data_IF_996075704980
#
_entry.id   IF_996075704980
#
_cell.length_a   1.000
_cell.length_b   1.000
_cell.length_c   1.000
_cell.angle_alpha   90.00
_cell.angle_beta   90.00
_cell.angle_gamma   90.00
#
_symmetry.space_group_name_H-M   'P 1'
#
loop_
_entity.id
_entity.type
_entity.pdbx_description
1 polymer ?
#
# COMPACT_ATOMS: atom_id res chain seq x y z
N UNK A 1 41.22 44.59 -3.86
CA UNK A 1 40.64 46.03 -4.09
C UNK A 1 38.71 45.48 -3.50
N UNK A 2 38.63 45.64 -2.61
CA UNK A 2 38.08 46.89 -2.32
C UNK A 2 36.12 46.43 -2.48
N UNK A 3 35.64 45.24 -1.27
CA UNK A 3 34.94 46.27 -0.21
C UNK A 3 33.77 47.10 -0.46
N UNK A 4 32.89 46.53 0.34
CA UNK A 4 31.99 47.73 0.56
C UNK A 4 30.27 47.67 -0.20
N UNK A 5 29.50 46.92 0.11
CA UNK A 5 28.17 46.99 -0.21
C UNK A 5 27.29 46.31 1.24
N UNK A 6 27.16 46.62 2.09
CA UNK A 6 26.37 46.63 3.06
C UNK A 6 25.01 47.48 3.12
N UNK A 7 24.08 46.92 4.12
CA UNK A 7 23.14 47.44 3.58
C UNK A 7 21.30 46.69 2.76
N UNK A 8 20.83 46.33 3.35
CA UNK A 8 19.54 46.52 4.19
C UNK A 8 19.07 45.61 5.15
N UNK A 9 19.18 45.53 6.48
CA UNK A 9 18.10 45.46 7.62
C UNK A 9 16.56 45.28 6.97
N UNK A 10 16.12 43.87 7.56
CA UNK A 10 14.31 44.19 8.28
C UNK A 10 14.61 42.84 8.48
N UNK A 11 14.32 42.55 10.00
CA UNK A 11 13.46 41.55 10.58
C UNK A 11 12.15 42.12 10.47
N UNK A 12 11.27 40.94 10.47
CA UNK A 12 9.84 41.36 10.84
C UNK A 12 9.02 39.74 11.25
N UNK A 13 9.19 39.72 12.29
CA UNK A 13 8.40 38.88 13.50
C UNK A 13 7.06 38.72 13.25
N UNK A 14 6.28 37.80 12.80
CA UNK A 14 4.78 38.10 13.26
C UNK A 14 4.00 36.62 13.73
N UNK A 15 3.94 36.39 14.71
CA UNK A 15 2.89 35.69 15.04
C UNK A 15 1.60 36.14 15.46
N UNK A 16 0.96 34.76 15.05
CA UNK A 16 -0.74 35.17 16.10
C UNK A 16 -0.89 33.44 15.92
N UNK A 17 -0.86 32.67 17.25
CA UNK A 17 -2.42 32.89 17.51
C UNK A 17 -2.93 31.63 17.52
N UNK A 18 -2.19 30.35 17.76
CA UNK A 18 -3.27 29.08 18.20
C UNK A 18 -5.02 29.32 18.70
N UNK A 19 -6.20 28.90 17.66
CA UNK A 19 -7.36 28.39 18.55
C UNK A 19 -7.54 26.93 18.62
N UNK A 20 -6.77 26.72 19.54
CA UNK A 20 -7.56 25.14 20.22
C UNK A 20 -9.04 25.16 20.68
N UNK A 21 -9.87 24.82 20.04
CA UNK A 21 -11.10 24.63 20.36
C UNK A 21 -11.40 23.12 20.97
N UNK A 22 -10.70 22.26 22.48
CA UNK A 22 -10.96 21.72 23.16
C UNK A 22 -12.73 21.89 23.55
N UNK A 23 -13.60 20.81 23.70
CA UNK A 23 -14.62 20.47 23.77
C UNK A 23 -14.88 19.69 24.71
N UNK A 24 -15.16 20.98 26.15
CA UNK A 24 -15.58 19.69 27.35
C UNK A 24 -16.32 18.50 27.16
N UNK A 25 -15.87 17.75 28.53
CA UNK A 25 -16.70 16.99 29.52
C UNK A 25 -18.00 17.42 29.33
N UNK A 26 -18.91 16.11 29.54
CA UNK A 26 -19.83 15.87 30.35
C UNK A 26 -19.94 14.49 30.78
N UNK A 27 -19.67 14.22 32.50
CA UNK A 27 -20.05 13.38 33.34
C UNK A 27 -21.02 12.66 33.79
N UNK A 28 -21.71 11.27 33.31
CA UNK A 28 -22.82 11.02 34.04
C UNK A 28 -23.11 9.25 33.77
N UNK A 29 -22.48 8.74 35.26
CA UNK A 29 -22.85 8.12 35.88
C UNK A 29 -23.98 7.71 36.70
N UNK A 30 -24.88 7.08 36.47
CA UNK A 30 -25.28 6.47 37.79
C UNK A 30 -24.87 4.73 37.99
N UNK A 31 -24.64 4.56 39.64
CA UNK A 31 -24.58 3.25 39.67
C UNK A 31 -25.74 2.33 39.85
N UNK A 32 -26.58 1.58 39.64
CA UNK A 32 -27.08 0.48 40.70
C UNK A 32 -26.35 -0.44 41.05
N UNK A 33 -26.56 -1.16 42.23
CA UNK A 33 -25.48 -2.36 43.27
C UNK A 33 -27.12 -3.58 42.74
N UNK A 34 -26.42 -4.42 43.73
CA UNK A 34 -26.99 -5.25 42.36
C UNK A 34 -28.31 -6.42 43.07
N UNK A 35 -28.75 -7.08 42.50
CA UNK A 35 -29.67 -8.30 42.46
C UNK A 35 -28.92 -9.57 42.34
N UNK A 36 -28.72 -10.51 43.41
CA UNK A 36 -28.03 -11.88 43.35
C UNK A 36 -29.39 -12.49 43.19
N UNK A 37 -29.22 -13.99 43.17
CA UNK A 37 -29.95 -15.12 42.57
C UNK A 37 -30.51 -15.83 42.26
N UNK A 38 -30.24 -17.22 41.75
CA UNK A 38 -29.30 -18.04 42.11
C UNK A 38 -28.99 -19.41 40.71
N UNK A 39 -27.47 -19.46 41.29
CA UNK A 39 -27.19 -20.73 40.61
C UNK A 39 -28.32 -22.02 40.13
N UNK A 40 -28.46 -22.02 39.05
CA UNK A 40 -29.17 -23.37 38.41
C UNK A 40 -28.63 -24.43 38.31
N UNK A 41 -28.62 -25.45 38.74
CA UNK A 41 -28.06 -27.00 38.54
C UNK A 41 -27.76 -27.13 36.85
N UNK A 42 -26.91 -27.71 36.33
CA UNK A 42 -27.34 -28.16 34.76
C UNK A 42 -27.95 -29.46 34.65
N UNK A 43 -29.32 -29.94 34.27
CA UNK A 43 -29.34 -31.05 34.07
C UNK A 43 -29.01 -31.76 32.87
N UNK A 44 -28.31 -32.61 33.30
CA UNK A 44 -27.71 -33.42 32.11
C UNK A 44 -28.38 -33.87 30.56
N UNK A 45 -28.33 -33.78 29.90
CA UNK A 45 -28.77 -33.67 28.44
C UNK A 45 -28.52 -35.64 28.50
N UNK A 46 -29.27 -36.47 27.96
CA UNK A 46 -28.47 -37.80 27.58
C UNK A 46 -27.68 -37.24 26.27
N UNK A 47 -26.62 -37.41 25.77
CA UNK A 47 -25.66 -37.94 25.05
C UNK A 47 -26.46 -38.82 23.84
N UNK A 48 -26.90 -38.08 22.79
CA UNK A 48 -27.30 -38.63 21.57
C UNK A 48 -26.08 -38.66 20.62
N UNK A 49 -25.18 -39.84 20.45
CA UNK A 49 -24.63 -40.14 18.94
C UNK A 49 -24.93 -39.75 17.89
N UNK A 50 -24.68 -38.43 17.64
CA UNK A 50 -24.90 -38.11 16.01
C UNK A 50 -24.20 -39.05 14.89
N UNK A 51 -25.32 -39.20 14.25
CA UNK A 51 -24.77 -40.17 13.22
C UNK A 51 -24.03 -39.50 11.98
N UNK A 52 -23.07 -39.73 11.66
CA UNK A 52 -21.50 -39.33 10.77
C UNK A 52 -22.65 -39.13 9.00
N UNK A 53 -22.95 -37.72 9.35
CA UNK A 53 -23.23 -36.71 7.94
C UNK A 53 -21.99 -37.38 7.39
N UNK A 54 -21.66 -37.18 5.90
CA UNK A 54 -20.38 -36.93 5.56
C UNK A 54 -20.31 -34.91 5.45
N UNK A 55 -18.88 -35.17 5.95
CA UNK A 55 -19.64 -33.81 6.02
C UNK A 55 -18.47 -32.82 4.20
N UNK A 56 -19.48 -31.96 3.60
CA UNK A 56 -19.17 -31.57 2.36
C UNK A 56 -18.21 -30.49 3.24
N UNK A 57 -17.32 -30.75 2.61
CA UNK A 57 -16.52 -28.98 2.78
C UNK A 57 -16.35 -28.21 1.74
N UNK A 58 -17.03 -27.14 2.84
CA UNK A 58 -17.99 -26.09 1.81
C UNK A 58 -16.38 -25.36 0.81
N UNK A 59 -15.14 -25.58 1.02
CA UNK A 59 -14.20 -25.24 -0.06
C UNK A 59 -14.28 -26.14 -1.05
N UNK A 60 -15.18 -26.81 -1.35
CA UNK A 60 -14.83 -28.03 -2.73
C UNK A 60 -16.21 -27.48 -3.85
N UNK A 61 -16.71 -26.44 -3.28
CA UNK A 61 -18.05 -25.72 -3.97
C UNK A 61 -17.71 -24.48 -4.61
N UNK A 62 -16.24 -23.71 -3.77
CA UNK A 62 -15.54 -22.44 -4.51
C UNK A 62 -14.88 -23.01 -5.80
N UNK A 63 -15.30 -22.36 -6.85
CA UNK A 63 -14.14 -22.24 -8.18
C UNK A 63 -13.29 -21.57 -7.72
N UNK A 64 -11.69 -22.16 -7.60
CA UNK A 64 -10.77 -21.19 -7.31
C UNK A 64 -10.05 -20.93 -8.17
N UNK A 65 -10.11 -20.88 -9.81
CA UNK A 65 -9.81 -21.08 -10.58
C UNK A 65 -8.99 -22.53 -11.29
N UNK A 66 -7.98 -21.83 -12.28
CA UNK A 66 -7.06 -22.91 -12.66
C UNK A 66 -5.93 -22.48 -11.96
N UNK A 67 -5.08 -23.48 -11.63
CA UNK A 67 -3.47 -22.97 -10.70
C UNK A 67 -2.82 -22.89 -12.06
N UNK A 68 -2.23 -21.37 -11.59
CA UNK A 68 -1.03 -20.94 -12.30
C UNK A 68 0.43 -22.16 -12.96
N UNK A 69 0.82 -22.43 -13.85
CA UNK A 69 1.62 -23.97 -13.94
C UNK A 69 2.92 -22.26 -13.54
N UNK A 70 4.41 -23.03 -12.92
CA UNK A 70 5.02 -22.57 -12.53
C UNK A 70 6.18 -21.61 -14.08
N UNK A 71 5.79 -22.29 -15.02
CA UNK A 71 6.31 -21.71 -16.50
C UNK A 71 5.58 -20.41 -16.83
N UNK A 72 6.55 -19.42 -17.30
CA UNK A 72 6.05 -17.83 -17.53
C UNK A 72 5.68 -18.12 -18.89
N UNK A 73 3.91 -18.73 -18.91
CA UNK A 73 3.43 -18.23 -20.46
C UNK A 73 3.53 -16.84 -21.02
N UNK A 74 3.10 -16.92 -22.43
CA UNK A 74 2.89 -15.42 -23.32
C UNK A 74 1.88 -14.52 -22.78
N UNK A 75 2.39 -13.24 -22.46
CA UNK A 75 1.79 -11.96 -21.61
C UNK A 75 1.83 -12.20 -20.48
N UNK A 76 2.55 -13.17 -19.90
CA UNK A 76 2.84 -12.94 -18.23
C UNK A 76 4.21 -12.04 -18.06
N UNK A 77 3.81 -11.21 -17.22
CA UNK A 77 5.26 -10.27 -16.14
C UNK A 77 5.70 -11.20 -15.23
N UNK A 78 7.47 -10.74 -15.88
CA UNK A 78 8.49 -11.53 -14.87
C UNK A 78 9.14 -10.58 -14.58
N UNK A 79 9.64 -10.81 -13.08
CA UNK A 79 11.44 -10.13 -13.33
C UNK A 79 12.25 -11.10 -13.53
N UNK A 80 13.08 -10.83 -14.86
CA UNK A 80 14.70 -10.68 -14.99
C UNK A 80 15.57 -10.66 -14.21
N UNK A 81 15.74 -9.72 -13.82
CA UNK A 81 16.91 -9.30 -12.85
C UNK A 81 16.66 -8.11 -12.06
N UNK A 82 17.21 -8.19 -10.73
CA UNK A 82 17.23 -6.69 -9.74
C UNK A 82 18.73 -6.33 -9.72
N UNK A 83 18.44 -4.77 -9.70
CA UNK A 83 19.47 -3.85 -9.74
C UNK A 83 19.00 -2.80 -8.31
N UNK A 84 20.07 -3.54 -7.00
CA UNK A 84 19.27 -2.69 -6.07
C UNK A 84 17.74 -2.45 -5.68
N UNK A 85 17.40 -1.46 -5.69
CA UNK A 85 15.76 -1.25 -5.52
C UNK A 85 15.09 -1.07 -7.26
N UNK A 86 15.94 -1.84 -7.83
CA UNK A 86 15.25 -1.71 -9.27
C UNK A 86 14.59 -3.36 -9.76
N UNK A 87 13.91 -3.47 -10.28
CA UNK A 87 13.38 -4.99 -11.21
C UNK A 87 13.58 -4.35 -12.75
N UNK A 88 13.78 -5.42 -13.28
CA UNK A 88 14.22 -5.15 -14.43
C UNK A 88 12.55 -6.38 -14.65
N UNK A 89 11.85 -6.14 -15.20
CA UNK A 89 10.02 -6.24 -15.50
C UNK A 89 10.27 -6.70 -17.13
N UNK A 90 10.18 -7.85 -17.46
CA UNK A 90 9.70 -8.33 -18.85
C UNK A 90 8.30 -8.43 -19.22
N UNK A 91 7.96 -8.63 -20.24
CA UNK A 91 6.71 -9.24 -20.72
C UNK A 91 6.93 -10.44 -21.81
N UNK A 92 6.69 -11.73 -21.36
CA UNK A 92 6.98 -12.61 -21.81
C UNK A 92 5.82 -12.82 -23.97
N UNK A 93 7.20 -12.72 -24.58
CA UNK A 93 6.29 -11.81 -25.77
C UNK A 93 6.12 -13.49 -26.52
N UNK A 94 5.01 -13.76 -27.69
CA UNK A 94 4.81 -15.05 -27.97
C UNK A 94 5.69 -15.30 -29.08
N UNK A 95 6.54 -14.70 -29.48
CA UNK A 95 7.82 -14.37 -30.45
C UNK A 95 8.71 -13.20 -30.05
N UNK A 96 10.17 -13.51 -30.59
CA UNK A 96 11.16 -12.46 -30.32
C UNK A 96 11.57 -12.33 -29.08
N UNK A 97 12.27 -10.89 -28.64
CA UNK A 97 12.77 -10.75 -27.48
C UNK A 97 11.77 -10.15 -26.00
N UNK A 98 11.72 -10.41 -25.06
CA UNK A 98 10.66 -9.97 -24.53
C UNK A 98 11.31 -8.36 -24.02
N UNK A 99 9.65 -7.76 -24.36
CA UNK A 99 10.06 -6.04 -24.01
C UNK A 99 10.33 -6.26 -22.53
N UNK A 100 11.13 -5.24 -21.94
CA UNK A 100 11.34 -5.11 -20.88
C UNK A 100 11.47 -3.50 -20.32
N UNK A 101 11.47 -3.47 -18.88
CA UNK A 101 11.33 -1.88 -18.23
C UNK A 101 12.32 -2.07 -17.33
N UNK A 102 12.75 -1.22 -16.25
CA UNK A 102 13.24 -1.10 -15.07
C UNK A 102 11.91 -0.53 -14.27
N UNK A 103 11.62 -1.30 -13.04
CA UNK A 103 10.53 -0.88 -12.51
C UNK A 103 11.04 -0.67 -10.99
N UNK A 104 9.97 -0.01 -10.09
CA UNK A 104 10.98 0.14 -9.06
C UNK A 104 9.16 0.67 -8.61
N UNK A 105 8.55 -0.20 -7.27
CA UNK A 105 7.56 0.20 -6.10
C UNK A 105 8.29 0.96 -4.98
N UNK A 106 8.01 2.47 -4.61
CA UNK A 106 8.25 2.66 -3.39
C UNK A 106 6.70 2.33 -2.38
N UNK A 107 7.83 2.15 -1.20
CA UNK A 107 6.91 1.71 0.03
C UNK A 107 7.32 2.85 1.43
N UNK A 108 6.48 2.96 2.07
CA UNK A 108 6.94 4.17 3.35
C UNK A 108 7.16 2.53 3.88
N UNK A 109 7.59 3.22 5.46
CA UNK A 109 7.87 3.00 6.84
C UNK A 109 7.12 1.52 7.20
N UNK A 110 6.13 1.85 7.03
CA UNK A 110 4.67 0.61 7.17
C UNK A 110 4.49 -0.70 5.77
N UNK A 111 5.48 -0.29 4.78
CA UNK A 111 5.08 -1.00 4.00
C UNK A 111 3.89 -1.01 2.89
N UNK A 112 3.50 0.63 2.86
CA UNK A 112 2.59 0.73 2.14
C UNK A 112 3.06 1.21 0.76
N UNK A 113 2.61 0.98 -0.38
CA UNK A 113 2.86 2.05 -1.41
C UNK A 113 2.73 3.32 -1.80
N UNK A 114 3.80 3.69 -1.91
CA UNK A 114 3.48 5.55 -2.04
C UNK A 114 3.92 5.85 -3.00
N UNK A 115 4.61 5.30 -4.44
CA UNK A 115 4.59 5.80 -5.52
C UNK A 115 4.94 4.34 -6.16
N UNK A 116 4.74 4.53 -7.90
CA UNK A 116 5.54 3.55 -8.83
C UNK A 116 6.27 4.13 -10.21
N UNK A 117 7.45 3.84 -10.16
CA UNK A 117 7.46 4.14 -11.53
C UNK A 117 8.63 3.83 -12.14
N UNK A 118 8.36 3.25 -13.68
CA UNK A 118 8.81 2.67 -14.21
C UNK A 118 9.33 3.44 -15.77
N UNK A 119 10.44 2.59 -15.66
CA UNK A 119 11.52 3.47 -17.20
C UNK A 119 11.13 1.99 -18.38
N UNK A 120 11.30 2.47 -19.20
CA UNK A 120 11.42 1.80 -21.19
C UNK A 120 11.98 2.79 -21.54
N UNK A 121 12.73 1.94 -22.30
CA UNK A 121 14.20 2.52 -23.42
C UNK A 121 13.06 2.74 -24.83
N UNK A 122 13.69 4.07 -25.09
CA UNK A 122 13.22 5.06 -26.56
C UNK A 122 13.94 4.22 -27.76
N UNK A 123 13.30 4.62 -28.98
CA UNK A 123 13.77 4.30 -30.03
C UNK A 123 15.54 4.86 -29.92
N UNK A 124 16.48 4.39 -30.88
CA UNK A 124 17.64 5.37 -30.82
C UNK A 124 17.45 6.69 -31.87
N UNK A 125 18.24 7.20 -31.46
CA UNK A 125 18.10 8.85 -32.14
C UNK A 125 16.87 9.46 -31.40
N UNK A 126 16.17 8.96 -30.86
CA UNK A 126 15.70 9.80 -29.42
C UNK A 126 16.02 11.22 -28.93
N UNK A 127 15.55 12.13 -28.45
CA UNK A 127 16.23 13.10 -27.76
C UNK A 127 16.32 12.66 -26.22
N UNK A 128 15.97 11.38 -25.62
CA UNK A 128 16.39 10.79 -24.42
C UNK A 128 16.47 9.09 -24.64
N UNK A 129 17.19 8.79 -24.34
CA UNK A 129 17.82 7.38 -23.45
C UNK A 129 16.29 6.18 -23.27
N UNK A 130 15.30 7.10 -22.56
CA UNK A 130 14.29 6.31 -22.02
C UNK A 130 12.94 7.29 -22.00
N UNK A 131 12.00 6.86 -21.49
CA UNK A 131 11.08 7.19 -21.16
C UNK A 131 10.83 6.49 -19.70
N UNK A 132 9.43 7.44 -18.82
CA UNK A 132 9.14 7.15 -17.82
C UNK A 132 8.17 6.78 -17.78
N UNK A 133 7.19 6.43 -16.65
CA UNK A 133 5.83 6.55 -16.18
C UNK A 133 5.83 6.60 -14.70
N UNK A 134 5.24 7.57 -13.99
CA UNK A 134 5.69 7.72 -12.51
C UNK A 134 4.02 7.99 -12.25
N UNK A 135 3.76 7.21 -11.14
CA UNK A 135 2.53 6.90 -10.40
C UNK A 135 2.08 7.54 -9.52
N UNK A 136 1.87 8.68 -8.41
CA UNK A 136 2.22 9.18 -7.29
C UNK A 136 0.52 8.99 -6.76
N UNK A 137 0.30 9.16 -5.83
CA UNK A 137 -1.33 9.46 -4.74
C UNK A 137 -1.72 10.75 -5.45
N UNK A 138 -2.89 10.80 -5.02
CA UNK A 138 -3.72 12.51 -5.25
C UNK A 138 -2.67 12.78 -4.05
N UNK A 139 -2.77 14.22 -4.32
CA UNK A 139 -2.25 15.29 -3.12
C UNK A 139 -0.98 15.11 -2.91
N UNK A 140 -0.28 14.47 -3.73
CA UNK A 140 1.05 14.63 -3.70
C UNK A 140 1.76 16.16 -4.82
N UNK A 141 2.35 16.80 -4.18
CA UNK A 141 3.06 18.10 -4.46
C UNK A 141 4.42 18.20 -5.74
N UNK A 142 3.85 17.65 -6.76
CA UNK A 142 5.09 17.79 -8.00
C UNK A 142 5.21 19.16 -8.44
N UNK A 143 5.83 20.00 -7.61
CA UNK A 143 6.12 21.13 -7.87
C UNK A 143 7.59 21.66 -8.46
N UNK A 144 8.31 20.16 -8.86
CA UNK A 144 9.18 20.48 -8.85
C UNK A 144 9.41 19.20 -10.36
N UNK A 145 10.20 19.54 -11.28
CA UNK A 145 9.88 19.55 -12.85
C UNK A 145 10.54 17.99 -12.63
N UNK A 146 9.69 16.47 -12.63
CA UNK A 146 10.64 15.17 -12.55
C UNK A 146 11.73 15.61 -13.87
N UNK A 147 13.19 15.62 -14.04
CA UNK A 147 14.43 15.84 -14.88
C UNK A 147 15.21 15.28 -14.72
#
# INVERSE_FOLDING_TARGET
MRDQLKFFFAAALIGCASTLAAQETAPQTPAQTPAQTPAETPAQTPAQTPAETPAIDPASNLSLGTPVDEEIAVGQQYIRETFGDWALRCLRAPEGADPCQLYQLLEDADGNAVAEISLFPLPAGSQAAAGATIVAPLETLLTEQLT
#
